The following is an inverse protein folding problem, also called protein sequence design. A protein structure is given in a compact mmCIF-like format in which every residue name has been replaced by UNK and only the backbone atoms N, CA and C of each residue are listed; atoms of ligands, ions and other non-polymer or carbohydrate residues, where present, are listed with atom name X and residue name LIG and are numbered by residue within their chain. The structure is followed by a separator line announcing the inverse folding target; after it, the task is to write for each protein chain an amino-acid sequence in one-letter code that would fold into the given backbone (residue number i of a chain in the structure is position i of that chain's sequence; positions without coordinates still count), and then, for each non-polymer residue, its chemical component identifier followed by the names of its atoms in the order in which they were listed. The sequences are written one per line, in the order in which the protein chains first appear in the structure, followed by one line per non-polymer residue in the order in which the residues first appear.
data_IF_953100209282
#
_entry.id   IF_953100209282
#
_cell.length_a   1.000
_cell.length_b   1.000
_cell.length_c   1.000
_cell.angle_alpha   90.00
_cell.angle_beta   90.00
_cell.angle_gamma   90.00
#
_symmetry.space_group_name_H-M   'P 1'
#
loop_
_entity.id
_entity.type
_entity.pdbx_description
1 polymer ?
#
# COMPACT_ATOMS: atom_id res chain seq x y z
N UNK A 1 9.02 23.45 -16.62
CA UNK A 1 9.36 21.72 -16.32
C UNK A 1 8.13 21.24 -15.77
N UNK A 2 7.00 21.05 -16.26
CA UNK A 2 5.63 20.64 -15.35
C UNK A 2 5.80 18.98 -14.87
N UNK A 3 7.63 17.99 -15.85
CA UNK A 3 7.26 16.59 -15.07
C UNK A 3 7.88 16.55 -14.10
N UNK A 4 9.16 17.81 -13.50
CA UNK A 4 9.90 17.27 -13.01
C UNK A 4 9.80 17.28 -11.33
N UNK A 5 8.66 17.98 -10.82
CA UNK A 5 7.73 18.02 -9.91
C UNK A 5 7.13 16.43 -9.39
N UNK A 6 6.05 16.21 -10.65
CA UNK A 6 5.38 15.11 -10.45
C UNK A 6 6.51 14.27 -9.93
N UNK A 7 7.79 14.03 -10.66
CA UNK A 7 8.57 12.59 -10.68
C UNK A 7 9.34 12.93 -9.15
N UNK A 8 9.79 14.24 -8.79
CA UNK A 8 10.12 14.51 -7.41
C UNK A 8 9.27 14.08 -6.27
N UNK A 9 7.69 14.32 -6.05
CA UNK A 9 6.99 14.34 -5.04
C UNK A 9 6.28 12.67 -4.77
N UNK A 10 6.26 11.99 -6.21
CA UNK A 10 5.59 10.78 -6.35
C UNK A 10 5.46 9.64 -5.12
N UNK A 11 6.85 9.48 -4.67
CA UNK A 11 7.33 9.07 -3.02
C UNK A 11 6.58 9.87 -2.00
N UNK A 12 6.62 10.94 -1.97
CA UNK A 12 6.43 11.71 -0.60
C UNK A 12 5.63 11.52 0.05
N UNK A 13 5.36 10.95 1.59
CA UNK A 13 4.24 10.72 2.08
C UNK A 13 3.33 11.36 2.23
N UNK A 14 2.99 12.72 2.24
CA UNK A 14 2.30 13.59 2.38
C UNK A 14 1.85 14.20 0.67
N UNK A 15 0.74 14.47 0.23
CA UNK A 15 0.98 15.36 -1.08
C UNK A 15 1.17 16.84 -1.01
N UNK A 16 2.31 17.32 -1.77
CA UNK A 16 2.63 19.00 -1.46
C UNK A 16 1.35 19.81 -1.93
N UNK A 17 1.37 21.05 -1.10
CA UNK A 17 0.44 22.06 -1.86
C UNK A 17 0.84 22.68 -3.09
N UNK A 18 0.16 22.31 -4.48
CA UNK A 18 0.41 22.76 -6.11
C UNK A 18 -0.54 23.31 -6.29
N UNK A 19 -0.76 24.63 -6.64
CA UNK A 19 -1.54 25.18 -6.99
C UNK A 19 -2.09 25.17 -8.38
N UNK A 20 -0.92 24.39 -9.84
CA UNK A 20 -1.38 23.74 -10.33
C UNK A 20 -2.13 22.95 -10.83
N UNK A 21 -3.20 23.06 -10.74
CA UNK A 21 -4.39 21.86 -11.38
C UNK A 21 -4.15 20.92 -12.03
N UNK A 22 -3.38 20.67 -13.32
CA UNK A 22 -2.64 20.07 -14.47
C UNK A 22 -1.56 19.21 -13.77
N UNK A 23 -0.48 19.98 -12.95
CA UNK A 23 0.22 18.93 -12.38
C UNK A 23 -0.52 18.23 -11.03
N UNK A 24 -1.24 18.86 -10.33
CA UNK A 24 -1.98 18.02 -9.27
C UNK A 24 -2.27 16.99 -10.05
N UNK A 25 -3.33 17.10 -11.01
CA UNK A 25 -3.56 16.00 -12.10
C UNK A 25 -3.14 14.63 -12.23
N UNK A 26 -1.49 15.30 -12.80
CA UNK A 26 -0.73 14.08 -13.37
C UNK A 26 -0.42 13.58 -11.73
N UNK A 27 -0.08 14.47 -10.91
CA UNK A 27 1.07 13.50 -9.99
C UNK A 27 -0.25 12.68 -9.30
N UNK A 28 -1.68 12.41 -8.93
CA UNK A 28 -2.74 11.91 -8.66
C UNK A 28 -2.18 10.52 -9.10
N UNK A 29 -2.29 10.85 -10.83
CA UNK A 29 -2.35 9.41 -11.40
C UNK A 29 -0.76 8.59 -11.26
N UNK A 30 -0.14 9.39 -11.29
CA UNK A 30 1.54 8.76 -11.04
C UNK A 30 1.54 8.15 -9.89
N UNK A 31 0.64 8.63 -8.96
CA UNK A 31 1.23 8.14 -7.12
C UNK A 31 0.46 6.58 -7.68
N UNK A 32 -0.47 7.09 -7.99
CA UNK A 32 -1.62 5.58 -8.08
C UNK A 32 -1.14 4.79 -9.05
N UNK A 33 -0.64 5.09 -10.03
CA UNK A 33 -0.19 3.97 -10.95
C UNK A 33 1.18 3.51 -9.90
N UNK A 34 2.06 4.11 -9.76
CA UNK A 34 3.24 3.65 -9.29
C UNK A 34 2.84 2.59 -7.88
N UNK A 35 1.90 3.13 -7.23
CA UNK A 35 1.63 2.36 -5.80
C UNK A 35 0.88 0.90 -6.35
N UNK A 36 0.15 0.70 -7.07
CA UNK A 36 -0.43 -0.68 -8.32
C UNK A 36 1.06 -0.86 -8.67
N UNK A 37 1.70 -0.52 -9.73
CA UNK A 37 3.01 -1.40 -9.54
C UNK A 37 3.86 -1.63 -8.76
N UNK A 38 4.45 -1.47 -7.48
CA UNK A 38 4.80 -1.43 -6.16
C UNK A 38 3.86 -2.35 -5.73
N UNK A 39 2.66 -2.84 -5.59
CA UNK A 39 1.76 -3.66 -5.17
C UNK A 39 1.84 -5.34 -5.72
N UNK A 40 1.99 -4.91 -7.22
CA UNK A 40 2.43 -6.29 -8.10
C UNK A 40 3.78 -6.41 -7.42
N UNK A 41 4.94 -6.35 -7.42
CA UNK A 41 6.15 -6.41 -7.08
C UNK A 41 6.34 -6.73 -5.86
N UNK A 42 5.85 -6.28 -4.83
CA UNK A 42 5.45 -6.44 -2.88
C UNK A 42 5.02 -8.36 -3.44
N UNK A 43 3.71 -7.78 -3.55
CA UNK A 43 2.86 -9.39 -3.85
C UNK A 43 3.52 -10.74 -3.90
N UNK A 44 4.19 -10.73 -5.44
CA UNK A 44 4.89 -11.21 -6.24
C UNK A 44 6.47 -11.95 -4.76
N UNK A 45 6.80 -10.87 -4.45
CA UNK A 45 7.83 -11.15 -3.42
C UNK A 45 7.84 -11.80 -2.29
N UNK A 46 6.58 -11.19 -1.76
CA UNK A 46 6.26 -12.09 -0.47
C UNK A 46 5.85 -13.39 -0.80
N UNK A 47 5.05 -13.42 -1.92
CA UNK A 47 4.74 -15.29 -2.35
C UNK A 47 5.71 -15.61 -2.55
N UNK A 48 7.34 -15.63 -2.64
CA UNK A 48 8.23 -16.36 -2.95
C UNK A 48 8.78 -16.85 -1.72
N UNK A 49 9.35 -18.15 -1.97
CA UNK A 49 9.81 -18.42 -0.63
C UNK A 49 11.00 -17.73 0.05
N UNK A 50 11.00 -17.92 1.36
CA UNK A 50 12.17 -17.00 2.31
C UNK A 50 13.39 -17.30 1.66
N UNK A 51 13.98 -17.59 1.12
CA UNK A 51 15.78 -18.31 0.65
C UNK A 51 15.52 -17.59 -0.41
N UNK A 52 14.37 -17.30 -1.50
CA UNK A 52 14.67 -17.07 -2.82
C UNK A 52 14.08 -15.05 -2.51
N UNK A 53 13.66 -14.40 -1.42
CA UNK A 53 13.40 -13.21 -1.45
C UNK A 53 15.29 -12.28 -0.85
N UNK A 54 14.79 -11.47 -2.44
CA UNK A 54 15.91 -10.63 -2.05
C UNK A 54 15.98 -9.07 -1.15
N UNK A 55 16.96 -9.60 -0.46
CA UNK A 55 16.89 -8.61 0.97
C UNK A 55 16.62 -7.25 0.70
N UNK A 56 17.58 -6.78 -0.16
CA UNK A 56 17.33 -5.35 -0.57
C UNK A 56 15.56 -5.16 -0.86
N UNK A 57 14.94 -5.64 -1.27
CA UNK A 57 13.37 -5.15 -1.39
C UNK A 57 12.62 -5.31 0.26
N UNK A 58 13.02 -6.48 0.73
CA UNK A 58 12.67 -6.11 2.80
C UNK A 58 13.13 -5.11 3.13
N UNK A 59 13.76 -4.32 2.34
CA UNK A 59 14.74 -2.57 3.03
C UNK A 59 15.43 -3.36 4.72
N UNK A 60 16.11 -4.56 4.19
CA UNK A 60 16.71 -5.23 5.94
C UNK A 60 15.55 -5.16 6.68
N UNK A 61 14.61 -5.04 6.92
CA UNK A 61 13.33 -5.91 8.28
C UNK A 61 13.71 -7.16 8.25
N UNK A 62 13.31 -7.36 9.36
CA UNK A 62 13.37 -9.32 9.65
C UNK A 62 12.05 -9.45 9.34
N UNK A 63 12.35 -10.98 9.03
CA UNK A 63 11.00 -11.97 8.19
C UNK A 63 10.73 -12.54 9.53
N UNK A 64 10.37 -12.18 10.55
CA UNK A 64 9.61 -12.73 11.41
C UNK A 64 8.27 -13.02 11.35
N UNK A 65 7.30 -14.08 11.83
CA UNK A 65 5.64 -14.08 12.44
C UNK A 65 5.09 -13.49 13.80
N UNK A 66 6.06 -11.98 13.55
CA UNK A 66 5.34 -11.12 14.63
C UNK A 66 5.08 -9.71 13.98
N UNK A 67 4.08 -8.93 14.25
CA UNK A 67 4.08 -7.54 13.90
C UNK A 67 3.85 -7.09 15.09
N UNK A 68 4.17 -5.43 14.63
CA UNK A 68 3.89 -4.38 15.64
C UNK A 68 2.40 -4.07 15.87
N UNK A 69 1.64 -4.19 16.66
CA UNK A 69 0.47 -3.87 17.40
C UNK A 69 -0.38 -2.72 16.42
N UNK A 70 0.50 -1.56 16.47
CA UNK A 70 0.41 -0.06 16.44
C UNK A 70 0.13 -0.02 15.01
N UNK A 71 0.95 -0.91 14.04
CA UNK A 71 0.55 -0.91 12.80
C UNK A 71 -0.64 -1.48 12.26
N UNK A 72 -1.04 -2.30 12.64
CA UNK A 72 -2.53 -3.25 12.82
C UNK A 72 -3.52 -1.90 13.17
N UNK A 73 -3.25 -1.69 14.61
CA UNK A 73 -4.44 -0.92 14.68
C UNK A 73 -4.59 0.64 13.67
N UNK A 74 -3.42 1.40 13.14
CA UNK A 74 -3.13 2.40 12.09
C UNK A 74 -4.27 1.77 10.91
N UNK A 75 -3.58 0.85 10.64
CA UNK A 75 -4.34 -0.49 8.95
C UNK A 75 -6.20 -0.29 9.65
N UNK A 76 -6.14 -0.56 10.69
CA UNK A 76 -8.04 -0.58 11.06
C UNK A 76 -8.57 0.66 11.23
N UNK A 77 -7.43 1.23 12.01
CA UNK A 77 -8.47 2.94 11.81
C UNK A 77 -7.92 3.92 10.49
N UNK A 78 -7.69 3.48 9.21
CA UNK A 78 -7.56 4.09 8.10
C UNK A 78 -6.53 5.10 8.24
N UNK A 79 -5.46 5.09 9.13
CA UNK A 79 -4.34 5.63 9.33
C UNK A 79 -3.34 5.70 8.38
N UNK A 80 -2.46 6.60 7.24
CA UNK A 80 -1.39 5.91 6.70
C UNK A 80 -0.12 5.60 7.52
N UNK A 81 0.07 4.12 7.61
CA UNK A 81 1.30 3.82 7.97
C UNK A 81 2.82 4.51 7.58
N UNK A 82 3.56 5.06 8.27
CA UNK A 82 5.26 5.21 7.65
C UNK A 82 6.50 4.07 7.95
N UNK A 83 7.10 4.75 6.81
CA UNK A 83 8.17 3.81 6.98
C UNK A 83 9.05 3.38 8.40
N UNK A 84 9.44 5.00 9.04
CA UNK A 84 9.50 4.76 10.48
C UNK A 84 8.97 4.18 11.62
N UNK A 85 7.95 3.73 11.18
CA UNK A 85 6.88 2.91 12.60
C UNK A 85 7.00 1.45 12.36
N UNK A 86 7.68 0.81 11.00
CA UNK A 86 8.13 -0.30 10.87
C UNK A 86 8.95 -1.04 11.38
N UNK A 87 8.98 -2.13 12.02
CA UNK A 87 10.33 -3.23 12.72
C UNK A 87 10.64 -4.41 12.32
N UNK A 88 9.71 -4.66 11.43
CA UNK A 88 9.33 -6.61 10.83
C UNK A 88 8.62 -6.23 9.81
N UNK A 89 8.94 -7.40 8.87
CA UNK A 89 8.19 -7.24 7.59
C UNK A 89 7.03 -7.48 7.62
N UNK A 90 6.39 -7.83 8.47
CA UNK A 90 4.55 -7.58 8.44
C UNK A 90 4.19 -6.44 8.44
N UNK A 91 5.42 -5.66 9.13
CA UNK A 91 4.90 -4.14 9.32
C UNK A 91 4.67 -3.56 7.98
N UNK A 92 5.68 -4.07 7.34
CA UNK A 92 5.95 -3.32 5.98
C UNK A 92 4.41 -3.75 4.97
N UNK A 93 4.24 -4.94 5.61
CA UNK A 93 2.84 -5.09 4.24
C UNK A 93 1.70 -4.45 5.23
N UNK A 94 1.83 -4.38 6.50
CA UNK A 94 0.49 -3.60 6.27
C UNK A 94 0.57 -1.83 6.12
N UNK A 95 1.70 -1.56 5.78
CA UNK A 95 1.83 0.30 5.47
C UNK A 95 1.60 0.15 4.17
N UNK A 96 1.81 -1.29 2.99
CA UNK A 96 1.70 -1.00 1.97
C UNK A 96 0.03 -1.22 1.98
N UNK A 97 -0.36 -2.10 2.43
CA UNK A 97 -2.24 -2.59 2.62
C UNK A 97 -2.70 -0.91 2.44
N UNK A 98 -2.04 0.06 3.80
CA UNK A 98 -2.90 1.01 4.46
C UNK A 98 -3.17 2.50 3.04
N UNK A 99 -2.01 2.47 1.82
CA UNK A 99 -2.32 2.91 0.76
C UNK A 99 -3.45 3.17 0.55
N UNK A 100 -4.00 1.80 0.63
CA UNK A 100 -5.20 2.07 -0.25
C UNK A 100 -6.56 3.50 -0.06
N UNK A 101 -6.41 3.16 1.36
CA UNK A 101 -7.07 4.68 1.80
C UNK A 101 -6.97 6.17 0.70
N UNK A 102 -5.68 6.29 0.15
CA UNK A 102 -4.95 7.30 -0.16
C UNK A 102 -4.89 6.93 -1.62
N UNK A 103 -6.06 6.44 -2.46
CA UNK A 103 -5.59 6.12 -3.89
C UNK A 103 -6.97 7.43 -4.34
N UNK A 104 -6.94 7.92 -5.35
CA UNK A 104 -7.35 8.63 -6.15
C UNK A 104 -8.63 8.23 -6.49
N UNK A 105 -8.08 7.15 -7.48
CA UNK A 105 -9.16 7.25 -8.84
C UNK A 105 -9.78 5.78 -8.72
N UNK A 106 -11.25 5.43 -9.08
CA UNK A 106 -11.68 4.79 -8.60
C UNK A 106 -11.32 3.01 -9.59
N UNK A 107 -10.96 3.62 -10.63
CA UNK A 107 -9.86 3.06 -11.94
C UNK A 107 -8.97 2.11 -11.15
N UNK A 108 -8.20 2.75 -10.28
CA UNK A 108 -6.88 1.96 -9.70
C UNK A 108 -7.66 1.12 -8.32
N UNK A 109 -8.62 1.67 -7.58
CA UNK A 109 -8.99 0.59 -6.72
C UNK A 109 -9.65 -0.83 -7.62
N UNK A 110 -10.37 -0.67 -8.60
CA UNK A 110 -10.89 -1.64 -10.06
C UNK A 110 -9.66 -2.98 -10.19
N UNK A 111 -8.86 -2.17 -10.21
CA UNK A 111 -7.17 -2.85 -10.89
C UNK A 111 -7.11 -3.69 -9.54
N UNK A 112 -7.11 -3.11 -8.54
CA UNK A 112 -6.65 -3.63 -7.35
C UNK A 112 -7.50 -4.95 -6.83
N UNK A 113 -9.02 -4.97 -6.89
CA UNK A 113 -9.62 -5.78 -6.45
C UNK A 113 -9.67 -6.86 -7.94
N UNK A 114 -9.81 -6.70 -9.38
CA UNK A 114 -9.45 -7.54 -10.06
C UNK A 114 -7.90 -8.51 -9.67
N UNK A 115 -7.12 -7.58 -9.76
CA UNK A 115 -5.97 -8.21 -9.54
C UNK A 115 -5.49 -9.13 -8.25
N UNK A 116 -6.52 -8.83 -7.29
CA UNK A 116 -6.42 -9.10 -5.75
C UNK A 116 -5.61 -8.66 -5.10
N UNK A 117 -4.82 -7.52 -5.37
CA UNK A 117 -3.20 -7.68 -4.82
C UNK A 117 -3.28 -7.38 -3.34
N UNK A 118 -4.03 -6.72 -2.22
CA UNK A 118 -4.71 -6.58 -1.56
C UNK A 118 -4.01 -7.73 -0.51
N UNK A 119 -5.18 -9.01 -1.39
CA UNK A 119 -5.22 -10.20 -0.69
C UNK A 119 -4.63 -10.97 -1.02
N UNK A 120 -3.20 -10.78 -2.05
CA UNK A 120 -2.51 -11.93 -2.01
C UNK A 120 -1.12 -11.28 -1.39
N UNK A 121 -0.80 -9.83 -1.10
CA UNK A 121 -0.41 -9.55 0.27
C UNK A 121 -1.07 -9.62 1.39
N UNK A 122 -2.01 -10.18 1.81
CA UNK A 122 -2.21 -10.52 3.19
C UNK A 122 -2.26 -11.46 3.30
N UNK A 123 -2.60 -12.75 2.41
CA UNK A 123 -2.45 -14.24 2.53
C UNK A 123 -1.00 -14.41 3.37
N UNK A 124 0.03 -13.82 3.04
CA UNK A 124 0.92 -14.07 3.19
C UNK A 124 1.51 -13.47 4.76
N UNK A 125 0.28 -12.98 5.72
CA UNK A 125 0.41 -12.13 7.29
C UNK A 125 -0.44 -13.59 8.29
N UNK A 126 0.28 -13.36 9.32
CA UNK A 126 -0.61 -14.23 10.01
C UNK A 126 -1.88 -14.11 10.21
N UNK A 127 -2.54 -15.77 9.98
CA UNK A 127 -3.74 -15.84 10.31
C UNK A 127 -4.59 -16.15 11.47
N UNK A 128 -5.09 -14.77 12.04
CA UNK A 128 -5.02 -14.01 13.18
C UNK A 128 -7.08 -13.51 13.00
N UNK A 129 -7.82 -13.55 14.23
CA UNK A 129 -9.12 -12.64 14.08
C UNK A 129 -8.99 -11.20 13.47
N UNK A 130 -7.74 -10.64 13.89
CA UNK A 130 -7.99 -8.99 14.28
C UNK A 130 -7.31 -8.62 13.05
N UNK A 131 -6.26 -9.56 12.15
CA UNK A 131 -5.93 -9.28 10.96
C UNK A 131 -6.90 -9.21 9.71
N UNK A 132 -8.08 -10.46 9.78
CA UNK A 132 -9.20 -10.86 8.92
C UNK A 132 -9.85 -9.80 8.97
N UNK A 133 -10.26 -8.98 10.57
CA UNK A 133 -11.40 -8.06 10.72
C UNK A 133 -11.02 -6.76 10.02
N UNK A 134 -9.02 -6.51 10.33
CA UNK A 134 -8.89 -5.35 9.32
C UNK A 134 -8.99 -5.48 8.05
N UNK A 135 -8.66 -6.78 7.63
CA UNK A 135 -8.64 -6.92 5.52
C UNK A 135 -10.07 -6.82 5.63
N UNK A 136 -11.31 -7.44 6.19
CA UNK A 136 -12.62 -7.42 5.81
C UNK A 136 -12.82 -5.19 5.26
N UNK A 137 -12.57 -4.53 6.42
CA UNK A 137 -13.00 -3.37 6.69
C UNK A 137 -12.24 -2.47 5.09
N UNK A 138 -10.75 -3.40 5.23
CA UNK A 138 -9.97 -2.67 4.05
C UNK A 138 -10.65 -2.92 2.80
N UNK A 139 -11.61 -4.06 2.52
CA UNK A 139 -11.39 -4.24 1.15
C UNK A 139 -13.04 -3.96 1.09
N UNK A 140 -13.62 -3.73 1.90
CA UNK A 140 -14.96 -3.25 1.78
C UNK A 140 -14.55 -1.75 1.50
N UNK A 141 -13.93 -0.88 2.06
CA UNK A 141 -13.14 0.12 1.75
C UNK A 141 -13.17 0.68 0.02
N UNK A 142 -12.31 -0.46 -0.21
CA UNK A 142 -11.54 -0.50 -1.83
C UNK A 142 -12.55 -0.52 -3.09
N UNK A 143 -13.75 -1.66 -2.47
CA UNK A 143 -14.55 -2.33 -3.21
C UNK A 143 -15.85 -0.52 -2.96
N UNK A 144 -16.07 -0.09 -2.23
CA UNK A 144 -16.61 1.34 -2.44
C UNK A 144 -16.55 2.29 -3.33
N UNK A 145 -14.62 2.82 -2.83
CA UNK A 145 -13.89 3.23 -3.52
C UNK A 145 -14.34 2.59 -5.26
N UNK A 146 -14.17 1.62 -6.07
CA UNK A 146 -14.10 1.63 -6.91
C UNK A 146 -15.35 2.19 -7.39
N UNK A 147 -16.50 1.98 -6.98
CA UNK A 147 -17.86 2.27 -7.10
C UNK A 147 -17.91 3.96 -7.61
N UNK A 148 -16.98 4.81 -7.27
CA UNK A 148 -17.13 6.36 -7.08
C UNK A 148 -17.01 6.73 -8.39
N UNK A 149 -18.03 7.16 -9.18
CA UNK A 149 -17.98 7.86 -10.83
C UNK A 149 -17.69 9.53 -10.43
#
# INVERSE_FOLDING_TARGET
ARGISAVHFHNTFAMPDIEDETALGLLRVLRDADKLDIWRVMAEYYEQPPSERSPAVAINLEDRPTYSPVMLEKLAKAIPCRYSDATVLNDLKFMNLSWAYGLYFSTTCRLLLERRLAERIASTLPDTPEISAAMGSLISHIQEQSERG
#
